data_IF_663095927699
#
_entry.id   IF_663095927699
#
_cell.length_a   1.000
_cell.length_b   1.000
_cell.length_c   1.000
_cell.angle_alpha   90.00
_cell.angle_beta   90.00
_cell.angle_gamma   90.00
#
_symmetry.space_group_name_H-M   'P 1'
#
loop_
_entity.id
_entity.type
_entity.pdbx_description
1 polymer ?
#
# COMPACT_ATOMS: atom_id res chain seq x y z
N UNK A 1 7.00 22.18 -24.77
CA UNK A 1 6.31 21.51 -25.21
C UNK A 1 6.31 20.07 -24.12
N UNK A 2 5.62 19.64 -23.42
CA UNK A 2 5.68 19.28 -22.30
C UNK A 2 5.48 17.84 -23.42
N UNK A 3 7.03 16.85 -22.81
CA UNK A 3 7.70 15.66 -23.38
C UNK A 3 6.25 14.49 -23.96
N UNK A 4 6.16 13.68 -24.79
CA UNK A 4 5.25 12.76 -25.04
C UNK A 4 4.74 11.44 -23.41
N UNK A 5 6.01 11.71 -22.95
CA UNK A 5 6.22 10.93 -21.77
C UNK A 5 5.15 11.35 -20.54
N UNK A 6 5.26 12.82 -20.14
CA UNK A 6 5.12 13.83 -19.28
C UNK A 6 3.16 13.56 -19.89
N UNK A 7 2.96 13.31 -20.54
CA UNK A 7 1.32 13.31 -21.13
C UNK A 7 0.53 11.85 -20.78
N UNK A 8 1.82 10.78 -21.00
CA UNK A 8 1.34 9.81 -20.67
C UNK A 8 1.55 9.23 -19.08
N UNK A 9 2.33 9.82 -18.27
CA UNK A 9 2.39 10.24 -16.99
C UNK A 9 0.92 10.80 -16.19
N UNK A 10 0.42 11.73 -16.66
CA UNK A 10 -0.50 12.52 -16.18
C UNK A 10 -1.89 11.60 -16.73
N UNK A 11 -1.74 11.23 -17.58
CA UNK A 11 -3.13 10.71 -18.00
C UNK A 11 -3.51 8.66 -17.22
N UNK A 12 -1.73 8.36 -16.97
CA UNK A 12 -2.11 6.91 -16.19
C UNK A 12 -2.25 7.60 -14.62
N UNK A 13 -1.66 8.58 -14.50
CA UNK A 13 -2.02 9.49 -12.44
C UNK A 13 -3.17 9.72 -12.68
N UNK A 14 -3.75 9.80 -13.68
CA UNK A 14 -5.54 10.48 -13.43
C UNK A 14 -6.55 9.53 -13.58
N UNK A 15 -5.96 8.25 -14.21
CA UNK A 15 -6.92 7.18 -14.54
C UNK A 15 -6.75 6.15 -12.88
N UNK A 16 -5.20 6.41 -12.65
CA UNK A 16 -5.51 5.85 -11.10
C UNK A 16 -5.78 6.12 -10.44
N UNK A 17 -5.87 7.48 -10.41
CA UNK A 17 -6.76 8.16 -8.98
C UNK A 17 -7.97 7.67 -9.61
N UNK A 18 -8.54 7.90 -10.68
CA UNK A 18 -10.77 8.05 -10.71
C UNK A 18 -10.40 5.90 -10.22
N UNK A 19 -9.59 5.25 -10.37
CA UNK A 19 -10.22 3.64 -9.67
C UNK A 19 -9.68 3.77 -8.52
N UNK A 20 -8.55 4.05 -7.95
CA UNK A 20 -8.21 4.33 -6.34
C UNK A 20 -9.17 5.33 -5.74
N UNK A 21 -9.24 6.32 -6.07
CA UNK A 21 -10.15 7.01 -4.95
C UNK A 21 -11.57 6.43 -4.38
N UNK A 22 -12.39 5.65 -5.56
CA UNK A 22 -13.58 5.14 -5.02
C UNK A 22 -13.26 3.93 -4.07
N UNK A 23 -12.55 3.57 -4.52
CA UNK A 23 -11.73 2.06 -3.87
C UNK A 23 -12.00 2.35 -2.15
N UNK A 24 -10.80 3.11 -2.02
CA UNK A 24 -10.60 4.12 -0.92
C UNK A 24 -11.37 4.06 -0.01
N UNK A 25 -12.58 5.52 -0.69
CA UNK A 25 -13.78 5.64 -0.19
C UNK A 25 -14.64 4.59 0.59
N UNK A 26 -14.35 3.90 -0.13
CA UNK A 26 -15.49 2.49 0.04
C UNK A 26 -15.31 1.61 1.07
N UNK A 27 -13.74 1.52 1.12
CA UNK A 27 -12.99 0.91 2.13
C UNK A 27 -12.99 1.85 4.11
N UNK A 28 -13.06 2.79 3.59
CA UNK A 28 -13.36 3.62 4.54
C UNK A 28 -15.20 4.04 4.88
N UNK A 29 -15.83 4.01 3.99
CA UNK A 29 -16.94 4.35 4.19
C UNK A 29 -17.18 2.86 4.93
N UNK A 30 -16.95 1.82 4.30
CA UNK A 30 -17.91 0.49 4.95
C UNK A 30 -17.35 0.43 6.63
N UNK A 31 -16.22 0.78 6.75
CA UNK A 31 -15.77 0.85 8.15
C UNK A 31 -16.08 1.43 9.31
N UNK A 32 -16.35 3.09 8.73
CA UNK A 32 -17.17 4.03 9.59
C UNK A 32 -18.43 3.47 9.58
N UNK A 33 -19.14 2.94 9.07
CA UNK A 33 -20.35 2.37 8.88
C UNK A 33 -20.43 1.35 10.00
N UNK A 34 -19.83 0.68 10.04
CA UNK A 34 -19.20 -1.10 11.01
C UNK A 34 -18.90 -0.09 12.57
N UNK A 35 -18.19 0.90 12.06
CA UNK A 35 -17.90 1.67 13.88
C UNK A 35 -18.96 1.95 14.31
N UNK A 36 -20.12 2.89 13.63
CA UNK A 36 -20.82 3.63 13.85
C UNK A 36 -21.92 2.42 14.62
N UNK A 37 -22.37 1.75 13.89
CA UNK A 37 -23.50 0.39 14.47
C UNK A 37 -22.86 -0.37 15.66
N UNK A 38 -21.61 -0.84 15.92
CA UNK A 38 -20.99 -1.69 16.65
C UNK A 38 -19.74 -1.12 17.92
N UNK A 39 -20.05 0.68 17.32
CA UNK A 39 -19.00 1.51 18.17
C UNK A 39 -17.63 1.08 18.48
N UNK A 40 -17.33 -0.32 17.80
CA UNK A 40 -15.77 -1.15 17.83
C UNK A 40 -15.36 -1.30 16.80
N UNK A 41 -14.39 -1.26 15.64
CA UNK A 41 -14.16 -1.70 14.18
C UNK A 41 -13.38 -2.86 14.88
N UNK A 42 -13.08 -4.01 13.71
CA UNK A 42 -12.11 -4.82 14.29
C UNK A 42 -10.07 -4.63 14.10
N UNK A 43 -9.63 -4.70 14.27
CA UNK A 43 -8.26 -4.62 14.37
C UNK A 43 -7.86 -4.60 13.01
N UNK A 44 -8.31 -5.67 11.78
CA UNK A 44 -7.92 -5.83 10.67
C UNK A 44 -8.75 -4.91 9.64
N UNK A 45 -9.69 -4.31 10.16
CA UNK A 45 -10.53 -2.77 9.52
C UNK A 45 -9.85 -1.63 9.90
N UNK A 46 -9.15 -1.66 11.40
CA UNK A 46 -8.38 -0.62 11.63
C UNK A 46 -7.28 -0.13 11.05
N UNK A 47 -5.95 -1.53 10.53
CA UNK A 47 -5.04 -0.97 10.04
C UNK A 47 -5.49 -0.59 8.44
N UNK A 48 -6.54 -1.73 7.32
CA UNK A 48 -6.71 -1.52 6.48
C UNK A 48 -7.21 0.00 6.38
N UNK A 49 -8.34 0.41 7.18
CA UNK A 49 -8.36 2.10 7.49
C UNK A 49 -7.31 2.97 7.09
N UNK A 50 -6.52 2.65 8.31
CA UNK A 50 -5.07 3.72 8.54
C UNK A 50 -4.04 3.25 7.41
N UNK A 51 -3.90 2.66 6.42
CA UNK A 51 -3.09 2.35 5.25
C UNK A 51 -3.72 2.56 4.16
N UNK A 52 -5.32 2.30 4.00
CA UNK A 52 -5.67 3.35 2.99
C UNK A 52 -5.69 5.13 3.17
N UNK A 53 -5.80 5.48 4.24
CA UNK A 53 -5.40 6.96 4.18
C UNK A 53 -3.98 7.20 4.32
N UNK A 54 -3.00 6.46 4.49
CA UNK A 54 -1.50 6.91 3.98
C UNK A 54 -1.29 6.90 2.42
N UNK A 55 -2.07 5.59 2.14
CA UNK A 55 -1.88 5.65 0.52
C UNK A 55 -2.50 6.53 -0.20
N UNK A 56 -3.91 7.06 -0.22
CA UNK A 56 -4.56 8.29 -0.31
C UNK A 56 -3.63 9.36 -0.02
N UNK A 57 -3.20 9.81 1.12
CA UNK A 57 -2.51 11.04 1.19
C UNK A 57 -1.40 10.71 0.28
N UNK A 58 -0.69 10.05 0.10
CA UNK A 58 0.62 9.64 -0.66
C UNK A 58 0.27 9.78 -1.77
N UNK A 59 -0.89 9.80 -2.51
CA UNK A 59 -1.48 9.46 -4.00
C UNK A 59 -1.77 10.94 -4.56
N UNK A 60 -2.41 11.68 -3.54
CA UNK A 60 -3.30 13.31 -3.74
C UNK A 60 -1.69 13.88 -3.83
N UNK A 61 -1.03 14.11 -2.93
CA UNK A 61 0.65 14.51 -2.79
C UNK A 61 1.51 14.40 -3.58
N UNK A 62 1.67 13.33 -4.39
CA UNK A 62 2.27 12.94 -5.27
C UNK A 62 1.63 13.92 -6.59
N UNK A 63 0.49 13.49 -7.14
CA UNK A 63 -0.03 14.34 -8.07
C UNK A 63 -0.33 15.65 -7.68
N UNK A 64 -0.32 16.35 -6.91
CA UNK A 64 -0.59 17.87 -6.16
C UNK A 64 1.11 18.56 -6.99
N UNK A 65 2.23 17.71 -6.26
CA UNK A 65 3.22 18.31 -6.46
C UNK A 65 3.81 18.38 -8.37
N UNK A 66 3.15 16.88 -8.67
CA UNK A 66 3.10 16.78 -10.15
C UNK A 66 2.61 17.57 -11.18
N UNK A 67 1.73 18.18 -10.56
CA UNK A 67 0.90 19.43 -11.02
C UNK A 67 1.29 20.99 -11.01
N UNK A 68 2.03 20.88 -9.88
CA UNK A 68 2.75 21.57 -9.15
C UNK A 68 3.78 22.16 -10.25
N UNK A 69 4.72 21.26 -10.43
CA UNK A 69 5.70 21.38 -11.38
C UNK A 69 5.33 21.31 -13.03
N UNK A 70 4.46 21.01 -13.19
CA UNK A 70 3.91 21.26 -14.67
C UNK A 70 3.26 22.92 -15.00
N UNK A 71 2.82 23.39 -13.75
CA UNK A 71 2.26 24.24 -14.09
C UNK A 71 3.15 26.00 -13.42
N UNK A 72 4.19 26.06 -12.94
CA UNK A 72 5.00 26.81 -12.65
C UNK A 72 6.08 26.29 -13.49
N UNK A 73 6.86 24.84 -14.35
CA UNK A 73 7.63 24.76 -15.52
C UNK A 73 8.67 23.88 -14.35
N UNK A 74 9.76 22.96 -14.65
CA UNK A 74 10.50 22.65 -14.25
C UNK A 74 11.96 23.21 -13.88
N UNK A 75 11.51 24.51 -13.60
CA UNK A 75 12.14 25.57 -12.71
C UNK A 75 11.89 26.19 -11.78
N UNK A 76 11.36 24.85 -10.68
CA UNK A 76 11.25 24.71 -8.99
C UNK A 76 12.90 24.55 -9.01
N UNK A 77 13.86 25.34 -9.37
CA UNK A 77 14.80 25.64 -8.92
C UNK A 77 15.15 26.12 -7.13
N UNK A 78 14.30 26.49 -6.48
CA UNK A 78 14.09 26.13 -5.13
C UNK A 78 14.22 25.27 -4.66
N UNK A 79 15.62 24.85 -3.87
CA UNK A 79 16.48 23.69 -3.22
C UNK A 79 15.00 23.34 -2.20
N UNK A 80 14.49 24.37 -1.34
CA UNK A 80 13.71 24.09 -0.40
C UNK A 80 12.32 23.00 -0.56
N UNK A 81 12.23 23.43 -1.86
CA UNK A 81 10.53 23.19 -2.39
C UNK A 81 10.61 21.25 -2.56
N UNK A 82 11.91 21.39 -3.04
CA UNK A 82 12.31 19.58 -3.62
C UNK A 82 12.43 19.30 -2.36
N UNK A 83 13.67 19.55 -1.62
CA UNK A 83 13.85 19.21 -0.31
C UNK A 83 12.43 18.78 0.56
N UNK A 84 11.18 19.93 0.70
CA UNK A 84 10.40 19.65 1.45
C UNK A 84 9.24 17.95 0.60
N UNK A 85 9.66 18.14 -0.59
CA UNK A 85 8.81 17.06 -1.38
C UNK A 85 9.38 16.11 -1.45
N UNK A 86 10.66 15.81 -1.32
CA UNK A 86 11.72 14.12 -1.03
C UNK A 86 11.08 13.90 0.54
N UNK A 87 11.21 14.83 1.87
CA UNK A 87 11.13 14.40 2.57
C UNK A 87 9.61 14.09 3.11
N UNK A 88 8.71 14.49 2.40
CA UNK A 88 7.28 14.38 2.89
C UNK A 88 6.76 13.08 1.89
N UNK A 89 7.47 12.82 0.72
CA UNK A 89 7.38 11.38 0.20
C UNK A 89 7.57 10.92 0.76
N UNK A 90 9.35 10.24 1.39
CA UNK A 90 9.92 9.39 1.62
C UNK A 90 9.39 9.28 3.29
N UNK A 91 8.72 10.26 4.01
CA UNK A 91 7.98 9.67 4.91
C UNK A 91 6.36 9.10 4.95
N UNK A 92 5.88 9.44 3.33
CA UNK A 92 4.53 8.79 3.64
C UNK A 92 5.03 7.45 2.93
N UNK A 93 6.19 6.87 2.44
CA UNK A 93 6.12 5.79 2.28
C UNK A 93 6.47 5.02 2.93
N UNK A 94 7.68 5.56 4.44
CA UNK A 94 7.88 4.79 5.59
C UNK A 94 6.58 4.66 6.01
N UNK A 95 5.73 5.28 6.64
CA UNK A 95 4.52 4.88 6.87
C UNK A 95 3.35 3.75 6.52
N UNK A 96 3.74 3.74 4.90
CA UNK A 96 2.76 2.78 4.74
C UNK A 96 3.54 1.36 4.65
N UNK A 97 4.87 1.70 4.21
CA UNK A 97 5.41 0.68 4.71
C UNK A 97 5.40 -0.53 6.12
N UNK A 98 5.36 0.54 6.69
CA UNK A 98 5.83 0.03 8.56
C UNK A 98 3.99 -0.52 8.95
N UNK A 99 2.52 0.27 8.16
CA UNK A 99 1.26 -0.18 8.60
C UNK A 99 1.19 -1.18 8.02
N UNK A 100 1.73 -1.50 6.50
CA UNK A 100 1.45 -3.05 5.64
C UNK A 100 2.76 -4.13 6.29
N UNK A 101 3.73 -3.58 7.19
CA UNK A 101 4.16 -4.58 7.89
C UNK A 101 3.27 -5.12 8.95
N UNK A 102 2.66 -4.28 9.76
CA UNK A 102 1.54 -4.51 10.79
C UNK A 102 0.44 -5.29 10.27
N UNK A 103 0.34 -5.00 9.02
CA UNK A 103 -0.73 -5.74 8.79
C UNK A 103 -0.49 -7.25 8.81
N UNK A 104 1.02 -7.30 7.87
CA UNK A 104 1.18 -8.74 7.88
C UNK A 104 1.25 -9.65 8.80
N UNK A 105 2.20 -8.86 9.86
CA UNK A 105 1.97 -9.72 11.67
C UNK A 105 0.92 -9.78 12.26
N UNK A 106 -0.14 -9.27 11.88
CA UNK A 106 -1.69 -9.63 12.37
C UNK A 106 -2.49 -10.74 11.87
N UNK A 107 -1.60 -10.66 10.10
CA UNK A 107 -2.69 -12.07 9.36
C UNK A 107 -1.58 -13.22 10.14
N UNK A 108 -0.39 -12.94 10.19
CA UNK A 108 0.62 -14.46 10.86
C UNK A 108 -0.05 -14.35 11.96
N UNK A 109 -0.37 -13.70 13.03
CA UNK A 109 -0.94 -13.90 14.84
C UNK A 109 -2.58 -14.79 14.15
N UNK A 110 -3.22 -13.93 13.36
CA UNK A 110 -4.43 -14.96 13.26
C UNK A 110 -4.21 -15.74 12.62
N UNK A 111 -3.30 -16.63 11.76
CA UNK A 111 -3.51 -17.61 11.13
C UNK A 111 -2.44 -18.66 11.72
N UNK A 112 -1.72 -18.39 12.51
CA UNK A 112 -0.90 -19.45 12.98
C UNK A 112 -1.25 -20.04 14.06
N UNK A 113 -2.00 -19.01 15.12
CA UNK A 113 -2.59 -19.53 16.53
C UNK A 113 -1.80 -19.77 17.24
N UNK A 114 -0.50 -19.10 17.60
CA UNK A 114 0.13 -19.46 18.81
C UNK A 114 0.20 -19.70 19.90
N UNK A 115 -1.34 -19.20 20.18
CA UNK A 115 -1.93 -18.92 21.38
C UNK A 115 -3.20 -18.25 21.44
N UNK A 116 -4.65 -18.99 21.51
CA UNK A 116 -5.77 -18.61 21.33
C UNK A 116 -5.83 -17.44 22.54
N UNK A 117 -5.47 -17.64 23.74
CA UNK A 117 -5.36 -16.50 24.93
C UNK A 117 -4.26 -15.31 24.30
N UNK A 118 -3.52 -15.43 24.04
CA UNK A 118 -2.87 -14.11 23.53
C UNK A 118 -3.35 -13.81 22.29
N UNK A 119 -3.88 -14.04 21.12
CA UNK A 119 -4.56 -13.66 20.36
C UNK A 119 -5.97 -12.73 20.52
N UNK A 120 -6.94 -13.28 21.75
CA UNK A 120 -7.73 -12.93 22.44
C UNK A 120 -7.11 -11.35 23.31
N UNK A 121 -5.98 -11.47 23.64
CA UNK A 121 -5.42 -10.24 24.43
C UNK A 121 -4.79 -8.77 23.74
N UNK A 122 -4.09 -9.45 22.27
CA UNK A 122 -3.54 -8.92 21.50
C UNK A 122 -5.15 -7.90 20.59
N UNK A 123 -6.49 -8.76 21.08
CA UNK A 123 -7.38 -8.31 20.15
C UNK A 123 -8.14 -7.11 20.87
N UNK A 124 -8.03 -7.11 22.88
CA UNK A 124 -8.12 -6.12 23.36
C UNK A 124 -7.63 -5.18 23.59
N UNK A 125 -6.83 -5.36 23.73
CA UNK A 125 -5.86 -4.18 24.19
C UNK A 125 -4.96 -3.17 22.45
N UNK A 126 -5.27 -4.13 21.19
CA UNK A 126 -4.89 -3.29 20.24
C UNK A 126 -5.99 -2.32 19.81
N UNK A 127 -7.11 -1.82 19.86
CA UNK A 127 -7.84 -0.47 19.64
C UNK A 127 -7.58 0.47 20.25
N UNK A 128 -6.86 0.41 21.72
CA UNK A 128 -6.35 1.47 22.75
C UNK A 128 -4.92 1.67 21.94
N UNK A 129 -4.09 0.81 21.93
CA UNK A 129 -2.79 0.99 21.00
C UNK A 129 -3.07 1.38 19.83
N UNK A 130 -3.88 0.96 19.12
CA UNK A 130 -3.40 1.76 17.71
C UNK A 130 -3.09 3.41 17.27
N UNK A 131 -4.33 4.17 17.85
CA UNK A 131 -3.26 5.70 18.08
C UNK A 131 -1.80 5.73 18.55
N UNK A 132 -1.44 5.07 19.11
CA UNK A 132 0.20 5.12 19.75
C UNK A 132 0.92 4.53 18.77
N UNK A 133 0.32 3.31 17.64
CA UNK A 133 1.24 2.56 17.06
C UNK A 133 1.38 3.36 15.69
N UNK A 134 0.52 4.46 15.49
CA UNK A 134 0.28 4.90 14.71
C UNK A 134 0.78 6.36 14.72
N UNK A 135 1.36 6.81 15.62
CA UNK A 135 2.08 7.58 16.47
C UNK A 135 3.00 7.12 16.40
N UNK A 136 3.72 6.10 16.62
CA UNK A 136 4.78 5.62 16.00
C UNK A 136 5.45 5.78 15.31
N UNK A 137 4.74 5.11 14.13
CA UNK A 137 4.54 4.69 13.03
C UNK A 137 5.46 6.27 11.86
N UNK A 138 4.29 6.94 12.39
CA UNK A 138 4.66 8.50 12.15
C UNK A 138 5.50 9.15 12.18
N UNK A 139 5.97 9.02 13.77
CA UNK A 139 7.54 9.63 14.28
C UNK A 139 8.50 8.96 13.95
N UNK A 140 8.60 7.51 13.69
CA UNK A 140 9.86 6.44 13.49
C UNK A 140 10.25 7.06 11.47
N UNK A 141 9.20 7.58 11.05
CA UNK A 141 9.20 7.64 9.50
C UNK A 141 9.66 9.21 9.18
N UNK A 142 9.04 10.08 10.13
CA UNK A 142 9.73 11.47 10.35
C UNK A 142 11.20 11.83 10.93
N UNK A 143 11.51 10.63 11.63
CA UNK A 143 12.88 10.77 12.05
C UNK A 143 14.12 10.14 11.18
N UNK A 144 13.49 9.09 10.26
CA UNK A 144 14.08 8.28 9.15
C UNK A 144 14.38 9.15 7.96
N UNK A 145 13.02 9.69 7.48
CA UNK A 145 13.19 10.43 5.87
C UNK A 145 14.01 12.19 6.34
N UNK A 146 14.10 12.44 7.31
CA UNK A 146 14.86 13.69 7.23
C UNK A 146 16.29 13.67 6.94
N UNK A 147 16.95 12.64 7.27
CA UNK A 147 18.17 13.08 7.08
C UNK A 147 18.05 12.59 5.59
N UNK A 148 17.73 11.22 5.30
CA UNK A 148 17.39 10.69 4.10
C UNK A 148 17.01 11.69 3.01
N UNK A 149 16.18 12.39 2.91
CA UNK A 149 15.89 13.60 2.07
C UNK A 149 16.71 14.48 1.77
N UNK A 150 17.72 14.55 2.92
CA UNK A 150 18.68 15.26 2.70
C UNK A 150 19.95 14.80 1.31
N UNK A 151 19.80 13.44 2.18
CA UNK A 151 21.13 12.79 1.73
C UNK A 151 20.69 12.85 -0.18
N UNK A 152 19.33 12.52 -0.44
CA UNK A 152 18.19 12.59 -2.19
C UNK A 152 18.84 13.21 -2.78
N UNK A 153 18.45 14.65 -1.80
CA UNK A 153 18.92 15.90 -2.71
C UNK A 153 20.07 16.30 -3.06
N UNK A 154 21.24 15.78 -2.40
CA UNK A 154 22.68 15.96 -2.00
C UNK A 154 23.22 15.19 -3.67
N UNK A 155 22.35 14.10 -3.53
CA UNK A 155 22.59 13.17 -4.78
C UNK A 155 22.44 13.40 -6.13
N UNK A 156 20.71 14.11 -5.92
CA UNK A 156 20.02 14.93 -7.00
C UNK A 156 21.41 16.08 -7.29
N UNK A 157 21.42 16.94 -6.62
CA UNK A 157 22.43 17.96 -7.42
C UNK A 157 24.32 17.30 -7.67
N UNK A 158 24.40 16.82 -6.91
CA UNK A 158 26.12 16.41 -7.26
C UNK A 158 26.12 15.20 -8.53
N UNK A 159 24.85 14.63 -9.28
CA UNK A 159 24.83 14.35 -10.81
C UNK A 159 25.27 15.30 -11.47
N UNK A 160 24.99 16.78 -11.20
CA UNK A 160 25.44 17.67 -12.12
C UNK A 160 26.49 17.89 -12.14
N UNK A 161 27.13 18.25 -11.14
CA UNK A 161 28.36 19.41 -10.75
C UNK A 161 29.92 17.50 -10.62
N UNK A 162 30.56 18.08 -10.53
CA UNK A 162 31.48 16.77 -10.60
C UNK A 162 32.62 17.43 -9.87
N UNK A 163 32.66 17.32 -8.42
CA UNK A 163 33.52 17.47 -7.09
C UNK A 163 32.96 17.31 -5.92
N UNK A 164 33.10 16.11 -5.29
CA UNK A 164 33.51 16.03 -3.74
C UNK A 164 33.32 14.79 -2.80
N UNK A 165 34.05 14.31 -2.02
CA UNK A 165 34.70 13.18 -1.45
C UNK A 165 33.29 12.01 -1.38
N UNK A 166 33.93 10.63 -1.05
CA UNK A 166 33.13 9.80 -1.08
C UNK A 166 32.66 9.10 -0.41
N UNK A 167 33.08 9.33 1.10
CA UNK A 167 32.73 8.11 2.17
C UNK A 167 31.77 8.62 3.35
N UNK A 168 31.21 9.63 3.18
CA UNK A 168 30.16 10.15 4.28
C UNK A 168 28.82 10.57 3.56
N UNK A 169 28.76 10.28 2.41
CA UNK A 169 28.00 11.50 1.61
C UNK A 169 26.28 11.14 1.64
N UNK A 170 26.21 9.68 1.85
CA UNK A 170 24.97 9.13 1.58
C UNK A 170 24.53 7.94 2.74
N UNK A 171 25.17 7.87 3.55
CA UNK A 171 25.05 6.76 4.85
C UNK A 171 23.24 6.83 4.98
N UNK A 172 23.11 7.83 5.54
CA UNK A 172 21.41 8.02 6.09
C UNK A 172 19.84 7.56 4.68
N UNK A 173 20.49 7.50 3.61
CA UNK A 173 19.96 7.13 2.58
C UNK A 173 19.91 5.28 2.50
N UNK A 174 20.96 5.21 2.89
CA UNK A 174 21.49 3.71 3.00
C UNK A 174 20.53 3.19 3.78
N UNK A 175 20.87 3.42 5.17
CA UNK A 175 19.69 3.60 6.74
C UNK A 175 18.55 3.13 6.05
N UNK A 176 17.62 4.30 5.76
CA UNK A 176 16.40 4.39 4.90
C UNK A 176 16.02 3.28 3.69
N UNK A 177 17.17 2.92 2.95
CA UNK A 177 17.13 1.75 1.67
C UNK A 177 16.92 0.03 3.03
N UNK A 178 17.97 -0.08 3.95
CA UNK A 178 17.73 -0.81 4.58
C UNK A 178 16.18 -1.13 5.41
N UNK A 179 16.23 -0.21 5.81
CA UNK A 179 14.68 0.05 6.50
C UNK A 179 13.56 -0.39 5.98
N UNK A 180 13.42 0.16 5.04
CA UNK A 180 12.39 -0.22 4.10
C UNK A 180 12.14 -1.60 3.55
N UNK A 181 13.13 -2.06 3.06
CA UNK A 181 13.62 -3.87 2.69
C UNK A 181 13.58 -4.75 3.73
N UNK A 182 13.77 -4.05 4.90
CA UNK A 182 13.13 -4.77 6.45
C UNK A 182 11.98 -4.84 6.45
N UNK A 183 11.43 -3.63 6.11
CA UNK A 183 9.45 -3.43 6.57
C UNK A 183 8.90 -4.68 5.33
N UNK A 184 9.79 -4.52 4.01
CA UNK A 184 8.93 -5.46 3.14
C UNK A 184 9.50 -6.68 3.45
N UNK A 185 10.77 -6.85 3.94
CA UNK A 185 10.58 -8.86 4.18
C UNK A 185 9.62 -9.45 5.53
N UNK A 186 9.71 -8.43 6.22
CA UNK A 186 8.34 -8.65 7.21
C UNK A 186 7.21 -9.19 6.51
N UNK A 187 6.74 -8.07 5.82
CA UNK A 187 5.19 -8.30 4.79
C UNK A 187 5.40 -9.59 3.88
N UNK A 188 6.82 -9.94 3.25
CA UNK A 188 6.75 -10.92 2.07
C UNK A 188 6.82 -11.90 3.18
N UNK A 189 7.47 -12.64 4.29
CA UNK A 189 7.70 -13.44 5.00
C UNK A 189 5.81 -13.93 5.52
N UNK A 190 5.61 -12.73 5.95
CA UNK A 190 4.00 -12.96 7.18
C UNK A 190 2.86 -13.22 5.78
N UNK A 191 2.81 -12.76 4.19
CA UNK A 191 2.27 -13.14 3.40
C UNK A 191 2.44 -14.77 3.36
N UNK A 192 3.88 -14.98 2.80
CA UNK A 192 4.28 -16.74 2.64
C UNK A 192 3.43 -17.85 3.48
N UNK A 193 3.59 -17.18 5.09
CA UNK A 193 3.28 -17.88 6.40
C UNK A 193 1.58 -17.99 6.02
N UNK A 194 0.91 -16.58 5.59
CA UNK A 194 -0.65 -16.73 5.40
C UNK A 194 -0.82 -17.81 4.29
N UNK A 195 -0.45 -17.81 3.32
CA UNK A 195 -0.76 -18.59 2.04
C UNK A 195 -0.10 -19.92 2.16
N UNK A 196 0.43 -20.35 3.19
CA UNK A 196 1.24 -21.88 3.45
C UNK A 196 0.33 -22.28 4.62
N UNK A 197 -0.13 -21.60 5.52
CA UNK A 197 -1.17 -21.92 6.72
C UNK A 197 -2.92 -21.82 5.83
N UNK A 198 -2.79 -20.45 5.03
CA UNK A 198 -4.77 -21.15 4.35
C UNK A 198 -4.34 -22.68 3.57
N UNK A 199 -3.70 -22.64 2.75
CA UNK A 199 -3.21 -23.77 2.05
C UNK A 199 -3.21 -25.15 2.78
N UNK A 200 -2.62 -25.37 3.76
CA UNK A 200 -2.81 -26.42 5.38
C UNK A 200 -4.09 -26.22 5.87
N UNK A 201 -5.00 -25.21 5.83
CA UNK A 201 -6.27 -25.45 6.26
C UNK A 201 -7.25 -25.58 5.17
N UNK A 202 -7.14 -25.36 4.23
CA UNK A 202 -7.79 -25.77 3.08
C UNK A 202 -8.04 -27.57 2.82
N UNK A 203 -6.69 -27.89 2.79
CA UNK A 203 -6.51 -29.11 2.73
C UNK A 203 -6.72 -29.97 4.14
N UNK A 204 -6.56 -29.44 5.00
CA UNK A 204 -7.00 -30.43 6.67
C UNK A 204 -8.88 -30.59 6.28
N UNK A 205 -9.47 -29.36 5.82
CA UNK A 205 -10.59 -29.00 5.94
C UNK A 205 -11.19 -29.99 4.79
N UNK A 206 -10.95 -30.21 3.27
CA UNK A 206 -11.33 -30.94 2.32
C UNK A 206 -10.55 -32.48 2.37
N UNK A 207 -9.60 -32.84 3.40
CA UNK A 207 -9.60 -33.86 4.27
C UNK A 207 -10.50 -34.82 5.45
N UNK A 208 -11.09 -33.97 6.08
CA UNK A 208 -12.03 -34.01 6.92
C UNK A 208 -13.58 -34.33 6.87
N UNK A 209 -14.19 -33.62 6.03
CA UNK A 209 -15.12 -33.20 5.25
C UNK A 209 -15.32 -34.45 4.27
N UNK A 210 -16.22 -35.08 4.47
CA UNK A 210 -17.09 -36.09 3.69
C UNK A 210 -18.23 -35.19 2.62
N UNK A 211 -18.30 -34.06 2.94
CA UNK A 211 -19.36 -33.13 2.47
C UNK A 211 -19.17 -31.29 2.28
N UNK A 212 -18.33 -31.65 1.61
CA UNK A 212 -17.47 -30.44 1.52
C UNK A 212 -18.48 -29.85 0.41
N UNK A 213 -19.15 -28.35 0.18
CA UNK A 213 -19.87 -27.96 -0.79
C UNK A 213 -19.25 -27.28 -1.74
N UNK A 214 -18.93 -27.77 -2.67
CA UNK A 214 -17.75 -27.61 -3.64
C UNK A 214 -18.06 -25.44 -4.14
N UNK A 215 -19.21 -24.78 -3.49
CA UNK A 215 -19.23 -23.60 -3.63
C UNK A 215 -17.89 -22.82 -2.82
N UNK A 216 -17.96 -23.25 -1.35
CA UNK A 216 -16.81 -22.99 -0.21
C UNK A 216 -15.50 -23.17 -0.51
N UNK A 217 -15.14 -24.37 -1.20
CA UNK A 217 -13.73 -24.14 -1.44
C UNK A 217 -13.36 -23.63 -2.65
N UNK A 218 -14.18 -23.36 -3.40
CA UNK A 218 -13.58 -22.41 -4.69
C UNK A 218 -13.64 -21.03 -4.51
N UNK A 219 -14.34 -20.59 -3.20
CA UNK A 219 -14.04 -19.16 -2.64
C UNK A 219 -12.99 -19.14 -1.73
N UNK A 220 -12.11 -20.36 -1.21
CA UNK A 220 -11.04 -20.55 -0.38
C UNK A 220 -10.23 -20.06 -1.38
N UNK A 221 -9.86 -21.20 -2.63
CA UNK A 221 -8.96 -21.45 -3.50
C UNK A 221 -8.27 -20.28 -4.12
N UNK A 222 -9.73 -19.13 -4.30
CA UNK A 222 -9.54 -17.63 -5.11
C UNK A 222 -9.37 -17.54 -4.10
N UNK A 223 -9.28 -16.77 -2.45
CA UNK A 223 -8.45 -16.05 -1.77
C UNK A 223 -7.46 -16.72 -1.90
N UNK A 224 -6.95 -17.91 -1.76
CA UNK A 224 -5.29 -18.13 -1.89
C UNK A 224 -4.45 -17.65 -3.21
N UNK A 225 -5.24 -17.87 -4.25
CA UNK A 225 -5.12 -17.04 -6.13
C UNK A 225 -4.74 -15.98 -5.79
N UNK A 226 -5.63 -15.30 -4.75
CA UNK A 226 -5.19 -13.88 -5.07
C UNK A 226 -3.96 -12.95 -3.98
N UNK A 227 -4.25 -13.55 -2.88
CA UNK A 227 -2.86 -13.50 -2.08
C UNK A 227 -1.17 -14.08 -2.64
N UNK A 228 -1.43 -15.05 -3.34
CA UNK A 228 0.07 -15.37 -4.26
C UNK A 228 -0.16 -14.20 -5.34
N UNK A 229 -0.77 -14.12 -5.73
CA UNK A 229 -1.09 -12.85 -6.64
C UNK A 229 0.13 -11.28 -6.77
N UNK A 230 -0.96 -10.73 -5.70
CA UNK A 230 -0.10 -9.61 -4.42
C UNK A 230 1.35 -10.43 -3.86
N UNK A 231 1.44 -11.95 -3.34
CA UNK A 231 3.39 -11.56 -3.09
C UNK A 231 3.83 -11.42 -4.70
N UNK A 232 3.88 -12.20 -5.61
CA UNK A 232 4.54 -12.24 -6.70
C UNK A 232 4.79 -10.50 -7.01
N UNK A 233 3.32 -9.50 -7.17
CA UNK A 233 3.46 -8.30 -7.49
C UNK A 233 4.33 -7.51 -6.60
N UNK A 234 4.14 -7.62 -5.43
CA UNK A 234 5.36 -7.34 -4.78
C UNK A 234 6.20 -7.17 -4.45
N UNK A 235 6.98 -8.16 -4.90
CA UNK A 235 8.83 -8.62 -5.23
C UNK A 235 8.95 -8.43 -6.15
N UNK A 236 8.04 -8.26 -7.59
CA UNK A 236 8.50 -7.62 -8.60
C UNK A 236 8.62 -6.43 -8.36
N UNK A 237 7.55 -5.93 -7.71
CA UNK A 237 8.06 -3.72 -7.45
C UNK A 237 9.05 -3.75 -6.62
N UNK A 238 9.64 -4.69 -5.81
CA UNK A 238 10.48 -4.44 -5.01
C UNK A 238 11.77 -4.69 -5.62
N UNK A 239 11.91 -5.57 -6.73
CA UNK A 239 13.15 -5.97 -7.75
C UNK A 239 13.22 -4.79 -8.28
N UNK A 240 12.05 -4.14 -9.19
CA UNK A 240 12.50 -2.88 -9.90
C UNK A 240 12.81 -1.52 -9.31
N UNK A 241 12.44 -1.37 -7.78
CA UNK A 241 13.08 -0.42 -7.06
C UNK A 241 14.53 -0.49 -7.06
N UNK A 242 14.65 -1.73 -6.57
CA UNK A 242 16.14 -2.41 -6.00
C UNK A 242 17.44 -1.71 -7.63
N UNK A 243 16.76 -2.42 -8.76
CA UNK A 243 17.07 -2.20 -9.95
C UNK A 243 17.15 -0.73 -10.35
N UNK A 244 15.77 0.23 -9.95
CA UNK A 244 15.70 1.90 -10.76
C UNK A 244 17.04 2.29 -9.78
N UNK A 245 17.35 1.73 -8.44
CA UNK A 245 18.31 2.98 -7.57
C UNK A 245 19.84 2.19 -8.02
N UNK A 246 20.17 1.01 -8.78
CA UNK A 246 21.13 0.62 -9.45
C UNK A 246 21.58 0.90 -10.67
N UNK A 247 20.40 1.03 -11.34
CA UNK A 247 21.44 0.82 -12.83
C UNK A 247 21.07 1.87 -13.81
N UNK A 248 19.72 3.04 -13.63
CA UNK A 248 19.31 3.84 -14.50
C UNK A 248 19.79 5.11 -14.55
N UNK A 249 19.80 5.99 -15.52
CA UNK A 249 20.23 7.62 -15.39
C UNK A 249 18.80 8.26 -14.51
N UNK A 250 19.43 9.51 -14.07
CA UNK A 250 18.31 10.16 -13.49
C UNK A 250 17.17 10.20 -13.70
N UNK A 251 16.54 10.82 -14.95
CA UNK A 251 15.23 11.33 -15.01
C UNK A 251 14.74 9.78 -15.41
N UNK A 252 14.96 8.90 -16.17
CA UNK A 252 14.68 7.87 -16.53
C UNK A 252 13.97 7.17 -15.34
N UNK A 253 14.91 7.12 -13.97
CA UNK A 253 15.02 6.36 -12.61
C UNK A 253 13.98 7.32 -12.08
N UNK A 254 13.46 8.08 -11.95
CA UNK A 254 12.42 8.89 -11.25
C UNK A 254 11.30 8.74 -11.90
N UNK A 255 10.93 8.42 -13.58
CA UNK A 255 9.48 8.00 -14.02
C UNK A 255 9.03 6.86 -13.94
N UNK A 256 10.03 6.00 -14.03
CA UNK A 256 10.42 4.35 -13.86
C UNK A 256 9.80 4.27 -12.74
N UNK A 257 10.43 4.75 -11.75
CA UNK A 257 9.71 4.85 -10.12
C UNK A 257 8.55 4.87 -9.64
N UNK A 258 7.94 6.36 -10.23
CA UNK A 258 6.50 6.46 -10.59
C UNK A 258 5.39 5.74 -10.55
N UNK A 259 5.83 5.16 -12.33
CA UNK A 259 5.06 4.37 -12.90
C UNK A 259 4.72 3.05 -12.07
N UNK A 260 5.37 2.48 -11.65
CA UNK A 260 5.83 0.88 -11.10
C UNK A 260 5.05 1.11 -9.70
N UNK A 261 5.49 2.27 -8.62
CA UNK A 261 4.68 2.91 -7.41
C UNK A 261 3.16 2.68 -7.70
N UNK A 262 2.94 3.45 -8.93
CA UNK A 262 1.60 3.63 -9.16
C UNK A 262 0.51 2.42 -9.59
N UNK A 263 1.27 1.46 -10.21
CA UNK A 263 0.70 0.50 -10.75
C UNK A 263 0.59 -0.96 -9.55
N UNK A 264 1.58 -0.17 -8.72
CA UNK A 264 1.89 -1.65 -7.70
C UNK A 264 0.77 -1.02 -6.44
N UNK A 265 0.68 -0.37 -6.39
CA UNK A 265 -0.43 0.46 -5.09
C UNK A 265 -2.20 0.32 -5.55
N UNK A 266 -2.56 0.42 -6.76
CA UNK A 266 -3.72 0.06 -7.85
C UNK A 266 -3.70 -1.30 -7.42
N UNK A 267 -2.65 -2.33 -7.68
CA UNK A 267 -2.80 -3.81 -7.69
C UNK A 267 -2.99 -4.16 -6.06
N UNK A 268 -2.03 -3.73 -5.07
CA UNK A 268 -2.41 -3.81 -3.75
C UNK A 268 -4.36 -3.68 -3.16
N UNK A 269 -4.32 -2.10 -3.83
CA UNK A 269 -6.29 -1.93 -3.32
C UNK A 269 -6.89 -2.93 -3.86
N UNK A 270 -6.79 -3.15 -5.08
CA UNK A 270 -7.49 -4.03 -5.79
C UNK A 270 -7.81 -5.75 -5.16
N UNK A 271 -6.30 -6.18 -5.01
CA UNK A 271 -6.46 -7.44 -3.47
C UNK A 271 -6.90 -7.27 -2.32
N UNK A 272 -6.81 -6.37 -1.94
CA UNK A 272 -7.32 -5.58 -0.68
C UNK A 272 -8.66 -5.93 -0.30
N UNK A 273 -9.13 -5.27 -1.37
CA UNK A 273 -10.63 -5.46 -1.70
C UNK A 273 -11.18 -7.21 -2.25
N UNK A 274 -10.59 -7.39 -2.64
CA UNK A 274 -10.80 -8.80 -3.30
C UNK A 274 -10.95 -9.89 -2.30
N UNK A 275 -9.40 -9.51 -1.54
CA UNK A 275 -9.35 -10.52 -0.57
C UNK A 275 -10.11 -10.37 1.00
N UNK A 276 -10.37 -9.60 1.08
CA UNK A 276 -11.43 -9.58 2.39
C UNK A 276 -12.96 -9.50 1.80
N UNK A 277 -13.46 -10.48 2.53
CA UNK A 277 -15.16 -11.11 2.35
C UNK A 277 -15.73 -10.16 2.49
N UNK A 278 -15.59 -9.75 3.60
CA UNK A 278 -16.94 -8.84 4.14
C UNK A 278 -16.75 -7.79 2.87
N UNK A 279 -15.43 -7.03 2.78
CA UNK A 279 -15.94 -5.88 1.69
C UNK A 279 -16.24 -6.60 0.44
N UNK A 280 -15.67 -7.29 0.14
CA UNK A 280 -16.10 -7.95 -0.90
C UNK A 280 -17.51 -7.96 -1.40
N UNK A 281 -18.34 -8.68 -0.49
CA UNK A 281 -19.70 -9.54 -0.16
C UNK A 281 -20.57 -7.55 0.08
N UNK A 282 -19.96 -6.71 0.67
CA UNK A 282 -20.60 -5.53 0.34
C UNK A 282 -20.74 -4.77 -0.63
N UNK A 283 -19.41 -4.97 -1.62
CA UNK A 283 -19.08 -4.37 -2.93
C UNK A 283 -20.52 -5.36 -3.81
N UNK A 284 -20.47 -6.74 -3.57
CA UNK A 284 -21.25 -7.48 -4.52
C UNK A 284 -23.14 -7.19 -4.00
N UNK A 285 -23.65 -6.99 -3.09
CA UNK A 285 -24.46 -6.59 -2.62
C UNK A 285 -24.99 -4.96 -3.45
N UNK A 286 -24.04 -3.87 -3.68
CA UNK A 286 -24.57 -2.88 -3.91
C UNK A 286 -24.52 -3.00 -5.51
N UNK A 287 -23.33 -3.96 -6.03
CA UNK A 287 -23.31 -4.15 -7.34
C UNK A 287 -25.05 -4.50 -7.66
N UNK A 288 -25.20 -5.28 -7.82
CA UNK A 288 -26.32 -6.22 -7.37
C UNK A 288 -27.87 -5.56 -7.55
N UNK A 289 -27.57 -4.27 -6.28
CA UNK A 289 -28.67 -2.79 -5.84
C UNK A 289 -28.69 -2.17 -6.91
N UNK A 290 -27.81 -1.83 -7.75
CA UNK A 290 -27.55 -0.75 -8.80
C UNK A 290 -27.86 -1.78 -10.00
N UNK A 291 -27.62 -2.71 -10.44
CA UNK A 291 -28.22 -3.90 -11.62
C UNK A 291 -29.65 -3.79 -11.51
N UNK A 292 -30.31 -4.49 -10.33
CA UNK A 292 -31.75 -4.50 -10.30
C UNK A 292 -32.57 -3.46 -10.45
N UNK A 293 -31.67 -2.00 -10.18
CA UNK A 293 -32.41 -0.58 -10.05
C UNK A 293 -32.23 0.04 -11.83
N UNK A 294 -31.13 -0.42 -12.20
CA UNK A 294 -31.46 -0.06 -13.71
C UNK A 294 -32.25 -0.97 -14.80
N UNK A 295 -32.40 -2.40 -14.07
CA UNK A 295 -33.38 -2.91 -14.77
C UNK A 295 -34.62 -2.57 -14.82
N UNK A 296 -34.77 -2.02 -13.25
CA UNK A 296 -36.32 -1.74 -13.40
C UNK A 296 -36.38 0.00 -13.80
N UNK A 297 -35.58 0.66 -14.16
CA UNK A 297 -35.63 1.74 -15.06
C UNK A 297 -36.19 1.57 -16.23
N UNK A 298 -35.26 0.52 -17.19
CA UNK A 298 -35.56 0.47 -18.48
C UNK A 298 -36.61 -0.44 -18.93
N UNK A 299 -37.30 -0.78 -17.49
CA UNK A 299 -39.15 -1.56 -18.07
C UNK A 299 -40.32 -0.48 -17.24
N UNK A 300 -39.75 0.71 -17.52
CA UNK A 300 -40.59 1.77 -16.44
C UNK A 300 -41.04 2.73 -17.88
N UNK A 301 -39.81 2.68 -19.31
CA UNK A 301 -40.29 3.62 -20.35
C UNK A 301 -40.91 2.38 -21.30
#
# INVERSE_FOLDING_TARGET
>A
MTSTWDNILHVTDVISLLIFFPGCMFILIVNILDWRKNKRLEITDQIISGLGIFVLFHRIYQISFRCFTLTYGLNVTNSFVKLSFNFTYLSLISCVSLFSAWLAIHFCLKIVNINQNLYIYIQHTFPQMFPWILLLSVLASLLISGPAAQDLQRELLNSTNVSYSPLKTFISLKLYFVFTSLCFLIFVISLLLAVVSLYRHIYRMQHNAINFRAETAEAHVTAVKTLISLLVLNILYFVLVVFAVHDYGQLLKEEIHFFTFTICHAVFLLTLICGNRKLLNKLHGIWLGCSSRLLSSTYSD
#
